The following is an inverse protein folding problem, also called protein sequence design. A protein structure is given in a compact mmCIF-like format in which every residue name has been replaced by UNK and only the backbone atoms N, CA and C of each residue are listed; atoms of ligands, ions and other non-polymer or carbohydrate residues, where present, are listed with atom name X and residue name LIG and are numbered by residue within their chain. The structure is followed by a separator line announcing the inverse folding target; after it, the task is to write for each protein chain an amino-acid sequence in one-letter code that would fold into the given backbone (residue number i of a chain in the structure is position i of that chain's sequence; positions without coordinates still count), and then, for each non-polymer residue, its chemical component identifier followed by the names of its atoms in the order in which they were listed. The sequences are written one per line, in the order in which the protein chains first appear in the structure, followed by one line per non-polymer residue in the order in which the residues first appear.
data_IF_461811941152
#
_entry.id   IF_461811941152
#
_cell.length_a   1.000
_cell.length_b   1.000
_cell.length_c   1.000
_cell.angle_alpha   90.00
_cell.angle_beta   90.00
_cell.angle_gamma   90.00
#
_symmetry.space_group_name_H-M   'P 1'
#
loop_
_entity.id
_entity.type
_entity.pdbx_description
1 polymer ?
#
# COMPACT_ATOMS: atom_id res chain seq x y z
N UNK A 1 50.42 -4.04 53.23
CA UNK A 1 49.33 -4.15 53.06
C UNK A 1 48.52 -3.20 51.90
N UNK A 2 48.60 -3.79 50.51
CA UNK A 2 47.83 -3.41 49.40
C UNK A 2 46.60 -4.03 49.51
N UNK A 3 45.85 -3.02 48.90
CA UNK A 3 44.30 -3.22 48.95
C UNK A 3 43.79 -3.16 47.20
N UNK A 4 44.00 -4.30 46.81
CA UNK A 4 43.53 -4.23 45.08
C UNK A 4 42.05 -3.87 45.45
N UNK A 5 41.58 -2.17 44.25
CA UNK A 5 40.40 -2.17 43.80
C UNK A 5 40.05 -2.92 42.63
N UNK A 6 39.06 -3.60 42.57
CA UNK A 6 38.82 -4.03 41.24
C UNK A 6 37.46 -3.52 40.86
N UNK A 7 37.50 -2.54 39.88
CA UNK A 7 36.66 -1.66 39.22
C UNK A 7 35.94 -2.76 38.19
N UNK A 8 34.67 -3.37 38.60
CA UNK A 8 34.00 -3.74 37.89
C UNK A 8 33.33 -3.03 37.10
N UNK A 9 33.64 -2.88 35.32
CA UNK A 9 32.99 -2.47 34.28
C UNK A 9 31.92 -3.17 33.90
N UNK A 10 30.86 -2.74 34.52
CA UNK A 10 29.45 -3.10 33.66
C UNK A 10 29.05 -2.45 32.35
N UNK A 11 29.58 -3.44 31.43
CA UNK A 11 29.35 -3.11 29.87
C UNK A 11 27.54 -3.31 29.95
N UNK A 12 26.73 -1.84 29.50
CA UNK A 12 25.43 -2.38 29.45
C UNK A 12 25.40 -1.88 27.71
N UNK A 13 25.17 -3.09 27.30
CA UNK A 13 24.70 -3.05 26.19
C UNK A 13 23.51 -2.77 25.94
N UNK A 14 23.24 -1.44 25.31
CA UNK A 14 22.08 -0.53 24.38
C UNK A 14 21.64 -1.47 23.46
N UNK A 15 20.54 -1.79 23.29
CA UNK A 15 19.76 -3.03 22.43
C UNK A 15 18.89 -2.01 22.02
N UNK A 16 19.60 -0.88 21.28
CA UNK A 16 18.69 -0.05 20.02
C UNK A 16 17.88 -1.35 19.27
N UNK A 17 17.01 -1.36 19.76
CA UNK A 17 15.86 -2.19 19.16
C UNK A 17 15.14 -1.28 18.17
N UNK A 18 15.56 -1.88 16.88
CA UNK A 18 14.67 -1.52 15.52
C UNK A 18 13.38 -1.46 15.38
N UNK A 19 12.51 -0.47 16.24
CA UNK A 19 11.04 -0.13 15.83
C UNK A 19 10.82 -0.65 14.59
N UNK A 20 10.16 -1.74 13.70
CA UNK A 20 9.80 -1.62 12.73
C UNK A 20 8.43 -0.94 12.68
N UNK A 21 7.98 0.38 12.17
CA UNK A 21 7.06 0.93 12.54
C UNK A 21 6.23 0.20 10.91
N UNK A 22 5.47 -0.92 11.43
CA UNK A 22 4.32 -1.11 10.35
C UNK A 22 3.48 -0.08 10.20
N UNK A 23 3.94 -0.29 8.48
CA UNK A 23 3.26 1.08 8.06
C UNK A 23 1.42 0.43 8.13
N UNK A 24 0.85 1.88 9.14
CA UNK A 24 -0.60 1.86 9.40
C UNK A 24 -1.57 1.36 8.14
N UNK A 25 -2.27 0.40 8.10
CA UNK A 25 -3.09 0.33 6.95
C UNK A 25 -4.17 0.62 7.15
N UNK A 26 -5.66 1.16 5.90
CA UNK A 26 -6.84 0.96 6.36
C UNK A 26 -6.92 2.67 6.35
N UNK A 27 -7.89 2.88 6.06
CA UNK A 27 -8.94 4.52 5.96
C UNK A 27 -9.11 5.06 7.31
N UNK A 28 -8.58 6.67 7.47
CA UNK A 28 -8.29 7.34 8.64
C UNK A 28 -9.09 8.79 7.84
N UNK A 29 -10.31 8.66 8.51
CA UNK A 29 -10.89 10.44 8.11
C UNK A 29 -10.56 10.41 6.89
N UNK A 30 -11.27 9.64 6.15
CA UNK A 30 -11.57 9.39 4.44
C UNK A 30 -9.96 9.46 3.75
N UNK A 31 -8.52 9.50 4.00
CA UNK A 31 -7.94 9.03 4.10
C UNK A 31 -7.21 7.84 3.68
N UNK A 32 -6.30 7.24 2.83
CA UNK A 32 -5.33 6.00 3.18
C UNK A 32 -4.46 6.51 3.54
N UNK A 33 -3.54 5.62 4.44
CA UNK A 33 -2.44 6.36 4.81
C UNK A 33 -0.98 6.78 4.11
N UNK A 34 -0.07 7.76 5.28
CA UNK A 34 0.73 8.47 4.37
C UNK A 34 1.43 7.56 3.54
N UNK A 35 2.55 7.66 2.39
CA UNK A 35 3.60 7.43 1.95
C UNK A 35 4.87 7.61 3.15
N UNK A 36 5.39 6.72 3.62
CA UNK A 36 6.96 6.79 4.23
C UNK A 36 8.00 7.66 3.48
N UNK A 37 8.78 8.03 4.08
CA UNK A 37 9.96 8.77 3.05
C UNK A 37 10.61 8.18 1.69
N UNK A 38 10.67 6.87 1.81
CA UNK A 38 11.30 6.12 1.00
C UNK A 38 10.16 6.12 -0.12
N UNK A 39 11.35 5.53 -1.82
CA UNK A 39 10.55 5.47 -2.92
C UNK A 39 9.98 4.06 -2.99
N UNK A 40 9.33 3.40 -2.11
CA UNK A 40 8.41 1.99 -2.11
C UNK A 40 7.04 2.71 -2.17
N UNK A 41 6.72 3.30 -2.14
CA UNK A 41 5.02 3.55 -2.09
C UNK A 41 4.53 4.62 -2.89
N UNK A 42 3.27 4.67 -3.22
CA UNK A 42 2.54 5.08 -4.23
C UNK A 42 0.93 5.90 -3.32
N UNK A 43 0.55 6.97 -3.71
CA UNK A 43 -0.53 7.33 -2.98
C UNK A 43 -1.63 8.08 -3.92
N UNK A 44 -2.53 8.10 -4.48
CA UNK A 44 -3.20 9.22 -4.90
C UNK A 44 -3.90 10.38 -4.24
N UNK A 45 -3.92 10.46 -2.82
CA UNK A 45 -4.23 11.04 -2.05
C UNK A 45 -3.14 11.88 -1.33
N UNK A 46 -1.87 12.25 -1.64
CA UNK A 46 -0.81 12.91 -1.33
C UNK A 46 -0.62 13.82 -2.31
N UNK A 47 0.29 15.04 -1.82
CA UNK A 47 1.01 15.89 -2.89
C UNK A 47 2.38 16.14 -3.57
N UNK A 48 3.15 15.19 -2.85
CA UNK A 48 4.60 14.67 -3.29
C UNK A 48 4.32 14.29 -4.28
N UNK A 49 5.06 14.56 -5.32
CA UNK A 49 5.20 14.42 -6.89
C UNK A 49 5.76 12.87 -6.96
N UNK A 50 6.57 12.80 -5.82
CA UNK A 50 7.93 11.06 -5.55
C UNK A 50 6.85 9.99 -5.31
N UNK A 51 5.80 10.28 -4.64
CA UNK A 51 4.77 9.50 -3.99
C UNK A 51 3.67 9.53 -4.84
N UNK A 52 3.01 10.89 -5.50
CA UNK A 52 1.70 10.75 -5.91
C UNK A 52 1.59 9.94 -7.05
N UNK A 53 0.32 9.03 -7.17
CA UNK A 53 -0.06 8.61 -8.45
C UNK A 53 -1.62 9.18 -8.94
N UNK A 54 -2.32 9.36 -10.00
CA UNK A 54 -3.62 9.75 -10.63
C UNK A 54 -4.47 8.70 -9.37
N UNK A 55 -5.65 9.07 -8.62
CA UNK A 55 -6.87 8.31 -8.53
C UNK A 55 -7.24 7.28 -10.15
N UNK A 56 -8.10 6.48 -9.80
CA UNK A 56 -8.72 6.05 -10.83
C UNK A 56 -10.44 6.59 -11.14
N UNK A 57 -11.09 6.76 -12.42
CA UNK A 57 -12.16 7.44 -12.59
C UNK A 57 -12.75 6.54 -13.18
N UNK A 58 -14.44 6.30 -12.48
CA UNK A 58 -15.67 5.30 -13.22
C UNK A 58 -16.60 6.07 -13.27
N UNK A 59 -17.42 5.68 -14.21
CA UNK A 59 -19.16 6.18 -14.10
C UNK A 59 -19.88 4.66 -14.16
N UNK A 60 -20.75 4.76 -13.24
CA UNK A 60 -21.74 3.78 -12.94
C UNK A 60 -21.98 3.51 -11.24
N UNK A 61 -22.42 2.26 -11.20
CA UNK A 61 -22.69 1.74 -9.59
C UNK A 61 -21.38 1.23 -9.14
N UNK A 62 -21.23 2.07 -8.01
CA UNK A 62 -19.63 1.69 -6.80
C UNK A 62 -19.34 0.35 -6.53
N UNK A 63 -20.89 0.03 -6.69
CA UNK A 63 -20.46 -2.01 -6.54
C UNK A 63 -20.31 -2.35 -7.96
N UNK A 64 -20.68 -1.69 -8.72
CA UNK A 64 -20.03 -2.83 -10.31
C UNK A 64 -18.17 -2.64 -10.59
N UNK A 65 -18.13 -1.28 -9.90
CA UNK A 65 -16.25 -0.75 -10.08
C UNK A 65 -15.96 -1.23 -9.13
N UNK A 66 -16.63 -1.89 -7.90
CA UNK A 66 -15.97 -3.00 -6.75
C UNK A 66 -15.25 -4.42 -7.49
N UNK A 67 -16.34 -4.54 -7.92
CA UNK A 67 -16.75 -6.13 -8.53
C UNK A 67 -15.36 -6.27 -9.63
N UNK A 68 -15.11 -4.94 -10.37
CA UNK A 68 -14.35 -4.91 -11.48
C UNK A 68 -13.06 -5.03 -11.22
N UNK A 69 -12.77 -4.60 -9.95
CA UNK A 69 -11.54 -3.93 -9.04
C UNK A 69 -11.42 -5.44 -8.60
N UNK A 70 -12.14 -6.41 -8.18
CA UNK A 70 -12.22 -7.30 -7.38
C UNK A 70 -11.45 -8.77 -8.51
N UNK A 71 -12.16 -9.02 -9.64
CA UNK A 71 -12.08 -9.65 -10.76
C UNK A 71 -10.50 -9.23 -11.00
N UNK A 72 -10.06 -8.20 -11.23
CA UNK A 72 -8.75 -7.64 -11.61
C UNK A 72 -7.36 -8.36 -10.44
N UNK A 73 -7.91 -8.22 -9.79
CA UNK A 73 -6.90 -8.68 -8.62
C UNK A 73 -6.65 -10.05 -8.31
N UNK A 74 -8.15 -10.83 -8.98
CA UNK A 74 -7.85 -12.31 -9.00
C UNK A 74 -7.11 -12.96 -9.89
N UNK A 75 -7.31 -12.05 -11.08
CA UNK A 75 -6.35 -12.28 -12.33
C UNK A 75 -4.51 -12.78 -12.15
N UNK A 76 -4.17 -11.38 -11.38
CA UNK A 76 -3.00 -10.86 -10.78
C UNK A 76 -2.88 -12.08 -10.57
N UNK A 77 -1.03 -12.46 -10.92
CA UNK A 77 -0.24 -13.34 -9.99
C UNK A 77 0.40 -13.17 -9.11
N UNK A 78 0.83 -13.63 -8.20
CA UNK A 78 1.01 -13.43 -6.89
C UNK A 78 0.24 -12.78 -5.69
N UNK A 79 -1.10 -12.20 -6.62
CA UNK A 79 -2.00 -11.35 -5.59
C UNK A 79 -2.73 -12.25 -4.66
N UNK A 80 -3.24 -11.60 -3.76
CA UNK A 80 -4.23 -12.39 -2.39
C UNK A 80 -4.99 -11.48 -2.14
N UNK A 81 -6.42 -11.18 -2.34
CA UNK A 81 -7.63 -10.26 -1.76
C UNK A 81 -7.23 -10.79 0.36
N UNK A 82 -6.89 -9.87 0.62
CA UNK A 82 -6.79 -10.41 2.16
C UNK A 82 -8.38 -9.32 2.99
N UNK A 83 -8.38 -8.27 2.56
CA UNK A 83 -9.91 -7.66 3.00
C UNK A 83 -10.90 -7.12 1.97
N UNK A 84 -12.30 -7.00 2.12
CA UNK A 84 -13.40 -6.53 1.13
C UNK A 84 -14.10 -6.12 2.30
N UNK A 85 -14.59 -4.62 2.18
CA UNK A 85 -15.72 -4.28 2.96
C UNK A 85 -16.24 -2.97 1.97
N UNK A 86 -17.46 -2.55 2.19
CA UNK A 86 -18.44 -1.76 1.49
C UNK A 86 -17.48 -0.79 0.81
N UNK A 87 -16.27 0.24 1.52
CA UNK A 87 -15.52 1.07 0.57
C UNK A 87 -14.20 0.53 0.85
N UNK A 88 -13.83 -0.40 1.04
CA UNK A 88 -12.38 -0.68 0.88
C UNK A 88 -12.03 -1.74 0.38
N UNK A 89 -10.80 -2.20 -0.08
CA UNK A 89 -10.79 -3.60 -0.52
C UNK A 89 -9.08 -3.31 -0.76
N UNK A 90 -8.54 -4.85 0.42
CA UNK A 90 -6.80 -4.33 0.44
C UNK A 90 -6.43 -6.15 -0.10
N UNK A 91 -5.16 -5.58 -1.70
CA UNK A 91 -4.64 -7.32 -1.49
C UNK A 91 -3.22 -6.98 -1.56
N UNK A 92 -2.46 -8.14 -0.91
CA UNK A 92 -1.05 -8.82 -0.81
C UNK A 92 -0.44 -8.80 -2.22
N UNK A 93 0.58 -8.54 -2.48
CA UNK A 93 1.33 -9.03 -3.62
C UNK A 93 2.81 -9.26 -3.32
N UNK A 94 3.00 -10.72 -3.70
CA UNK A 94 4.24 -11.15 -3.14
C UNK A 94 5.04 -11.34 -4.38
N UNK A 95 6.82 -10.76 -3.95
CA UNK A 95 7.52 -11.14 -4.84
C UNK A 95 8.15 -11.97 -5.43
N UNK A 96 8.32 -12.72 -6.66
CA UNK A 96 8.43 -13.67 -6.99
C UNK A 96 10.38 -14.52 -6.33
N UNK A 97 11.01 -13.47 -5.68
CA UNK A 97 12.24 -14.00 -5.72
C UNK A 97 12.62 -13.73 -3.98
N UNK A 98 12.69 -12.74 -3.65
CA UNK A 98 13.12 -12.67 -2.32
C UNK A 98 11.09 -12.49 -1.26
N UNK A 99 10.49 -13.04 -1.77
CA UNK A 99 8.95 -12.69 -1.22
C UNK A 99 8.43 -11.59 -0.55
N UNK A 100 9.19 -10.40 -0.59
CA UNK A 100 8.72 -9.28 -0.17
C UNK A 100 7.41 -8.91 -0.46
N UNK A 101 6.46 -8.36 0.57
CA UNK A 101 4.88 -8.18 -0.10
C UNK A 101 4.96 -6.75 0.36
N UNK A 102 3.99 -6.66 -0.83
CA UNK A 102 3.38 -5.21 -0.70
C UNK A 102 2.35 -5.36 -0.72
N UNK A 103 1.11 -4.22 0.20
CA UNK A 103 0.28 -3.81 0.36
C UNK A 103 -0.85 -2.70 -0.79
N UNK A 104 -1.62 -3.44 -1.03
CA UNK A 104 -2.25 -2.31 -2.58
C UNK A 104 -4.06 -2.57 -1.37
N UNK A 105 -4.13 -0.95 -1.59
CA UNK A 105 -5.40 -0.63 -0.79
C UNK A 105 -5.82 0.31 -2.16
N UNK A 106 -7.19 0.31 -2.29
CA UNK A 106 -8.73 0.77 -2.63
C UNK A 106 -9.26 1.41 -1.71
N UNK A 107 -9.46 2.45 -2.10
CA UNK A 107 -10.61 3.11 -1.13
C UNK A 107 -11.79 3.94 -1.97
N UNK A 108 -13.32 3.68 -1.44
CA UNK A 108 -14.30 3.94 -2.95
C UNK A 108 -14.99 5.56 -1.82
N UNK A 109 -14.79 6.75 -1.63
CA UNK A 109 -15.44 7.45 -0.98
C UNK A 109 -17.24 7.15 -1.14
N UNK A 110 -17.64 7.26 -0.14
CA UNK A 110 -19.33 7.74 -0.63
C UNK A 110 -19.39 9.27 -1.35
N UNK A 111 -20.12 8.93 -2.48
CA UNK A 111 -20.37 9.93 -3.19
C UNK A 111 -22.25 9.87 -3.77
N UNK A 112 -22.25 11.04 -4.07
CA UNK A 112 -23.72 11.81 -4.68
C UNK A 112 -23.31 12.18 -5.74
N UNK A 113 -22.12 12.14 -6.73
CA UNK A 113 -22.11 12.27 -7.98
C UNK A 113 -21.91 10.87 -8.65
N UNK A 114 -22.46 10.97 -9.82
CA UNK A 114 -22.16 10.26 -10.79
C UNK A 114 -20.76 9.52 -11.28
N UNK A 115 -20.33 10.66 -11.14
CA UNK A 115 -18.46 9.59 -10.96
C UNK A 115 -17.43 9.25 -9.81
N UNK A 116 -17.61 8.18 -10.13
CA UNK A 116 -16.58 7.47 -8.87
C UNK A 116 -15.28 7.76 -8.96
N UNK A 117 -14.84 8.10 -7.81
CA UNK A 117 -13.40 8.23 -7.93
C UNK A 117 -12.69 7.06 -6.81
N UNK A 118 -11.99 6.23 -7.37
CA UNK A 118 -11.15 5.39 -6.67
C UNK A 118 -9.75 5.74 -6.35
N UNK A 119 -9.73 5.97 -4.42
CA UNK A 119 -8.14 6.46 -4.02
C UNK A 119 -7.29 4.99 -4.24
N UNK A 120 -6.15 5.11 -4.26
CA UNK A 120 -5.30 3.91 -4.37
C UNK A 120 -3.78 4.10 -3.74
N UNK A 121 -3.30 3.33 -2.78
CA UNK A 121 -2.14 3.32 -2.13
C UNK A 121 -1.40 1.91 -2.59
N UNK A 122 -0.58 1.75 -2.93
CA UNK A 122 0.87 0.65 -3.02
C UNK A 122 2.09 1.21 -2.49
N UNK A 123 2.31 -0.22 -1.39
CA UNK A 123 3.30 0.34 -0.58
C UNK A 123 4.38 -1.10 -0.60
N UNK A 124 5.51 -0.93 -0.05
CA UNK A 124 6.27 -2.42 0.34
C UNK A 124 6.31 -2.14 2.06
N UNK A 125 6.44 -3.46 2.63
CA UNK A 125 6.53 -3.52 3.69
C UNK A 125 7.80 -3.07 4.51
N UNK A 126 8.93 -3.63 3.28
CA UNK A 126 9.95 -3.74 3.72
C UNK A 126 11.00 -2.90 2.74
N UNK A 127 12.40 -2.67 2.89
CA UNK A 127 12.90 -2.46 2.30
C UNK A 127 13.04 -0.90 1.66
N UNK A 128 13.94 -0.49 1.30
CA UNK A 128 14.16 1.26 0.65
C UNK A 128 13.48 1.57 -0.03
N UNK A 129 13.74 0.64 -1.18
CA UNK A 129 13.36 1.00 -2.53
C UNK A 129 12.95 -0.50 -3.23
N UNK A 130 11.56 -0.20 -3.88
CA UNK A 130 10.93 -0.74 -4.72
C UNK A 130 10.92 -0.96 -6.21
N UNK A 131 12.21 -0.09 -6.97
CA UNK A 131 12.11 0.12 -8.48
C UNK A 131 11.00 0.51 -9.01
N UNK A 132 10.20 1.40 -8.33
CA UNK A 132 9.12 1.60 -9.23
C UNK A 132 8.03 0.48 -9.55
N UNK A 133 7.82 -1.33 -8.33
CA UNK A 133 7.06 -1.81 -8.53
C UNK A 133 5.73 -1.65 -8.45
N UNK A 134 5.83 -0.87 -7.40
CA UNK A 134 4.20 -0.11 -6.95
C UNK A 134 3.76 0.61 -7.51
N UNK A 135 4.15 1.74 -8.25
CA UNK A 135 3.92 2.28 -9.46
C UNK A 135 3.16 1.73 -10.71
N UNK A 136 4.25 0.85 -11.42
CA UNK A 136 3.87 -0.07 -12.37
C UNK A 136 2.69 -1.25 -12.04
N UNK A 137 2.78 -1.62 -10.68
CA UNK A 137 1.36 -2.69 -10.60
C UNK A 137 0.49 -1.59 -10.54
N UNK A 138 -0.03 -0.38 -9.71
CA UNK A 138 -1.07 0.29 -10.43
C UNK A 138 -1.42 0.93 -11.70
N UNK A 139 -0.26 0.99 -12.28
CA UNK A 139 -0.67 1.13 -13.99
C UNK A 139 -0.90 -0.23 -14.44
N UNK A 140 -0.61 -1.37 -14.01
CA UNK A 140 -1.64 -2.55 -14.96
C UNK A 140 -2.62 -2.64 -15.06
N UNK A 141 -3.24 -2.66 -13.30
CA UNK A 141 -4.27 -2.38 -12.81
C UNK A 141 -5.49 -1.67 -13.51
N UNK A 142 -4.72 0.06 -13.56
CA UNK A 142 -5.61 0.72 -14.00
C UNK A 142 -6.02 0.72 -15.71
N UNK A 143 -4.82 0.16 -16.51
CA UNK A 143 -5.16 -0.32 -17.82
C UNK A 143 -5.99 -1.18 -18.10
N UNK A 144 -5.98 -2.85 -16.86
CA UNK A 144 -6.98 -3.35 -16.80
C UNK A 144 -8.47 -3.32 -16.61
N UNK A 145 -8.54 -2.22 -15.87
CA UNK A 145 -9.84 -1.89 -15.42
C UNK A 145 -10.52 -0.59 -16.17
N UNK A 146 -9.60 -0.02 -17.36
CA UNK A 146 -10.33 1.02 -18.63
C UNK A 146 -10.37 -0.30 -19.46
N UNK A 147 -9.60 -1.43 -19.84
CA UNK A 147 -10.42 -2.31 -20.61
C UNK A 147 -11.84 -2.69 -20.67
N UNK A 148 -12.22 -3.35 -19.29
CA UNK A 148 -13.19 -3.79 -18.81
C UNK A 148 -14.23 -2.88 -19.12
N UNK A 149 -14.27 -1.31 -18.60
CA UNK A 149 -14.83 0.07 -18.57
C UNK A 149 -15.47 0.64 -20.47
N UNK A 150 -14.68 0.20 -21.09
CA UNK A 150 -14.48 0.21 -22.58
C UNK A 150 -15.62 -0.79 -23.49
N UNK A 151 -15.49 -1.67 -23.01
CA UNK A 151 -16.53 -2.63 -23.42
C UNK A 151 -18.09 -2.19 -23.25
N UNK A 152 -18.59 -1.99 -24.31
CA UNK A 152 -20.28 -2.31 -24.36
C UNK A 152 -20.78 -3.04 -23.25
#
# INVERSE_FOLDING_TARGET
MNKQVRVLLTNLLLLTGCTTVSAKLGIDNGQLSQCPTTPNCVNSQIEDAEHYIEPMLSKGSSLDVKKHILIILSELKRSKIVVTEDNYIRAEFTSMVFRFVDDVEFYFPTTTSTEITIHIRSASRVGHSDFGVNRKRIEQIRNKFKAINKTP
#
